data_IF_844217180230
#
_entry.id   IF_844217180230
#
_cell.length_a   1.000
_cell.length_b   1.000
_cell.length_c   1.000
_cell.angle_alpha   90.00
_cell.angle_beta   90.00
_cell.angle_gamma   90.00
#
_symmetry.space_group_name_H-M   'P 1'
#
loop_
_entity.id
_entity.type
_entity.pdbx_description
1 polymer ?
#
# COMPACT_ATOMS: atom_id res chain seq x y z
N UNK A 1 12.61 -16.35 -4.47
CA UNK A 1 11.20 -15.16 -4.75
C UNK A 1 11.24 -14.47 -4.15
N UNK A 2 11.45 -14.13 -2.98
CA UNK A 2 11.28 -13.15 -1.91
C UNK A 2 12.25 -11.98 -2.44
N UNK A 3 13.68 -12.86 -2.22
CA UNK A 3 14.98 -11.94 -2.79
C UNK A 3 14.95 -10.86 -4.45
N UNK A 4 13.86 -11.01 -5.07
CA UNK A 4 13.66 -9.76 -6.44
C UNK A 4 12.17 -9.29 -6.57
N UNK A 5 12.20 -9.20 -5.42
CA UNK A 5 10.86 -8.14 -4.86
C UNK A 5 11.28 -7.27 -3.95
N UNK A 6 11.02 -5.99 -4.19
CA UNK A 6 11.05 -5.22 -2.38
C UNK A 6 9.74 -4.03 -2.64
N UNK A 7 9.26 -3.99 -1.38
CA UNK A 7 8.37 -2.94 -1.08
C UNK A 7 8.94 -1.92 -0.08
N UNK A 8 8.63 -0.48 -0.48
CA UNK A 8 9.79 0.78 -0.45
C UNK A 8 8.16 1.66 -0.11
N UNK A 9 7.97 1.92 1.01
CA UNK A 9 7.20 2.90 1.21
C UNK A 9 7.57 4.35 1.03
N UNK A 10 6.91 4.72 0.57
CA UNK A 10 6.93 6.32 -0.11
C UNK A 10 6.52 7.81 0.80
N UNK A 11 5.37 7.32 0.99
CA UNK A 11 4.07 8.50 1.60
C UNK A 11 3.35 7.70 2.48
N UNK A 12 3.13 8.49 3.67
CA UNK A 12 2.14 7.74 4.44
C UNK A 12 0.40 8.77 4.74
N UNK A 13 -0.39 8.33 4.83
CA UNK A 13 -1.59 9.36 5.21
C UNK A 13 -1.93 8.57 6.38
N UNK A 14 -2.45 9.52 7.54
CA UNK A 14 -2.79 9.38 9.07
C UNK A 14 -4.22 9.32 8.44
N UNK A 15 -5.28 8.43 9.41
CA UNK A 15 -6.59 8.93 9.08
C UNK A 15 -6.54 10.14 10.79
N UNK A 16 -7.60 10.72 9.99
CA UNK A 16 -8.47 11.89 11.26
C UNK A 16 -9.79 10.88 11.92
N UNK A 17 -9.86 9.73 11.38
CA UNK A 17 -11.15 9.27 12.27
C UNK A 17 -10.62 7.93 13.39
N UNK A 18 -9.35 7.20 12.90
CA UNK A 18 -8.61 6.38 13.64
C UNK A 18 -7.69 6.24 14.18
N UNK A 19 -7.45 7.63 13.42
CA UNK A 19 -5.25 8.26 14.00
C UNK A 19 -4.51 6.67 13.56
N UNK A 20 -5.00 6.27 13.14
CA UNK A 20 -3.76 4.90 11.94
C UNK A 20 -3.27 5.91 11.09
N UNK A 21 -1.93 5.29 11.18
CA UNK A 21 -0.92 5.33 9.65
C UNK A 21 -0.90 4.47 8.67
N UNK A 22 -0.60 4.70 7.38
CA UNK A 22 -0.93 3.72 6.23
C UNK A 22 0.02 4.03 4.94
N UNK A 23 1.32 3.22 4.73
CA UNK A 23 1.86 3.69 3.54
C UNK A 23 1.20 3.96 1.83
N UNK A 24 0.66 4.77 2.16
CA UNK A 24 -0.39 4.84 0.89
C UNK A 24 0.41 5.07 -0.28
N UNK A 25 1.03 5.01 -0.30
CA UNK A 25 2.24 5.57 -1.46
C UNK A 25 3.24 4.41 -1.35
N UNK A 26 3.43 3.63 -2.22
CA UNK A 26 4.41 2.61 -2.29
C UNK A 26 5.15 2.22 -3.70
N UNK A 27 6.53 2.32 -3.48
CA UNK A 27 7.60 1.69 -4.52
C UNK A 27 7.63 0.19 -4.63
N UNK A 28 7.32 -0.47 -5.48
CA UNK A 28 7.83 -1.82 -5.62
C UNK A 28 8.51 -1.57 -7.02
N UNK A 29 10.09 -2.50 -6.78
CA UNK A 29 10.90 -2.77 -7.30
C UNK A 29 10.85 -4.56 -7.65
N UNK A 30 10.74 -5.05 -8.78
CA UNK A 30 10.73 -6.54 -9.40
C UNK A 30 11.87 -6.41 -10.17
N UNK A 31 12.19 -7.58 -9.79
CA UNK A 31 13.53 -8.40 -10.95
C UNK A 31 12.50 -9.33 -11.97
N UNK A 32 12.15 -8.77 -13.06
CA UNK A 32 11.31 -10.07 -13.42
C UNK A 32 11.79 -10.89 -14.68
N UNK A 33 11.22 -11.93 -15.09
CA UNK A 33 12.56 -13.47 -15.22
C UNK A 33 12.37 -13.16 -17.04
N UNK A 34 11.73 -12.45 -17.21
CA UNK A 34 11.81 -11.73 -18.72
C UNK A 34 12.18 -10.08 -19.51
N UNK A 35 11.67 -9.12 -18.16
CA UNK A 35 11.43 -7.91 -18.57
C UNK A 35 12.65 -7.69 -17.68
N UNK A 36 13.57 -8.09 -17.10
CA UNK A 36 14.86 -7.67 -16.29
C UNK A 36 13.88 -6.21 -15.04
N UNK A 37 15.22 -5.63 -14.40
CA UNK A 37 14.39 -4.93 -13.43
C UNK A 37 13.25 -4.27 -13.97
N UNK A 38 11.84 -3.85 -13.15
CA UNK A 38 11.03 -2.90 -13.05
C UNK A 38 10.69 -1.71 -11.80
N UNK A 39 10.41 -0.92 -11.97
CA UNK A 39 9.96 -0.19 -10.89
C UNK A 39 8.13 0.20 -11.31
N UNK A 40 7.66 -0.11 -9.91
CA UNK A 40 6.28 0.69 -10.22
C UNK A 40 5.90 1.79 -9.13
N UNK A 41 5.32 2.52 -9.09
CA UNK A 41 5.28 3.39 -8.33
C UNK A 41 3.07 3.80 -7.85
N UNK A 42 3.13 2.96 -7.18
CA UNK A 42 1.85 3.05 -6.76
C UNK A 42 0.76 3.94 -5.85
N UNK A 43 0.06 4.87 -6.28
CA UNK A 43 -0.30 5.67 -5.86
C UNK A 43 -1.82 6.15 -5.80
N UNK A 44 -2.44 6.48 -4.50
CA UNK A 44 -3.93 6.46 -4.23
C UNK A 44 -4.89 7.52 -5.18
N UNK A 45 -5.85 6.86 -5.91
CA UNK A 45 -6.56 7.95 -6.53
C UNK A 45 -7.22 8.91 -5.61
N UNK A 46 -7.52 9.06 -4.09
CA UNK A 46 -8.16 9.43 -2.95
C UNK A 46 -7.27 9.17 -1.91
N UNK A 47 -7.35 9.94 -1.04
CA UNK A 47 -6.60 9.79 0.39
C UNK A 47 -7.20 8.32 1.66
N UNK A 48 -8.31 9.44 1.57
CA UNK A 48 -9.40 8.70 2.39
C UNK A 48 -9.93 7.65 2.05
N UNK A 49 -9.42 6.26 1.77
CA UNK A 49 -10.26 5.38 1.60
C UNK A 49 -10.10 3.80 3.08
N UNK A 50 -10.09 3.91 3.62
CA UNK A 50 -10.23 3.47 5.27
C UNK A 50 -11.23 2.68 5.30
N UNK A 51 -11.29 1.32 5.71
CA UNK A 51 -12.50 0.99 6.06
C UNK A 51 -12.69 0.61 7.38
N UNK A 52 -13.34 0.93 8.21
CA UNK A 52 -13.07 1.27 9.96
C UNK A 52 -13.64 0.42 10.61
N UNK A 53 -13.82 -0.84 10.12
CA UNK A 53 -14.43 -2.42 10.69
C UNK A 53 -15.28 -2.03 11.59
N UNK A 54 -15.75 -2.52 12.65
CA UNK A 54 -16.66 -2.31 14.34
C UNK A 54 -15.84 -1.86 14.72
N UNK A 55 -14.34 -1.92 15.10
CA UNK A 55 -13.16 -1.54 16.25
C UNK A 55 -12.16 -0.79 14.93
N UNK A 56 -11.69 0.31 15.82
CA UNK A 56 -10.48 0.80 15.16
C UNK A 56 -9.03 0.17 15.12
N UNK A 57 -9.01 -1.24 15.68
CA UNK A 57 -8.04 -2.05 15.32
C UNK A 57 -8.14 -3.20 14.59
N UNK A 58 -9.30 -3.20 13.95
CA UNK A 58 -9.83 -3.53 12.95
C UNK A 58 -9.91 -3.29 11.46
N UNK A 59 -9.58 -1.60 11.41
CA UNK A 59 -9.84 -1.09 10.34
C UNK A 59 -8.69 -1.36 9.14
N UNK A 60 -8.68 -1.23 7.75
CA UNK A 60 -7.80 -1.40 6.67
C UNK A 60 -7.70 -0.51 6.37
N UNK A 61 -7.46 -0.01 5.59
CA UNK A 61 -6.94 0.96 4.29
C UNK A 61 -7.14 0.18 3.18
N UNK A 62 -8.38 0.04 2.17
CA UNK A 62 -8.75 -0.47 1.21
C UNK A 62 -8.91 0.68 0.06
N UNK A 63 -7.87 0.64 -1.02
CA UNK A 63 -7.68 1.96 -1.84
C UNK A 63 -7.46 2.02 -3.53
N UNK A 64 -8.33 2.13 -4.05
CA UNK A 64 -8.27 2.31 -5.92
C UNK A 64 -6.73 2.93 -6.03
N UNK A 65 -5.62 2.55 -6.75
CA UNK A 65 -4.66 3.39 -6.89
C UNK A 65 -4.24 3.38 -8.34
N UNK A 66 -3.51 4.16 -8.72
CA UNK A 66 -2.83 4.20 -10.08
C UNK A 66 -1.71 3.93 -10.44
N UNK A 67 -1.23 3.14 -11.13
CA UNK A 67 0.70 2.44 -11.33
C UNK A 67 1.04 3.38 -12.30
N UNK A 68 1.95 4.29 -11.90
CA UNK A 68 2.90 5.38 -12.77
C UNK A 68 4.02 4.12 -12.73
N UNK A 69 5.01 4.78 -14.41
CA UNK A 69 6.15 4.17 -14.50
C UNK A 69 6.99 4.87 -13.58
N UNK A 70 8.41 4.96 -13.72
CA UNK A 70 9.16 6.12 -13.06
C UNK A 70 9.77 7.46 -13.86
N UNK A 71 8.91 7.36 -15.19
CA UNK A 71 9.25 8.36 -16.15
C UNK A 71 8.08 9.18 -15.94
N UNK A 72 6.62 8.94 -14.64
CA UNK A 72 5.44 9.69 -14.26
C UNK A 72 4.67 9.67 -15.21
N UNK A 73 4.51 8.58 -15.95
CA UNK A 73 3.18 8.63 -16.45
C UNK A 73 2.30 6.92 -16.13
N UNK A 74 1.08 7.25 -16.22
CA UNK A 74 0.00 6.48 -15.77
C UNK A 74 0.01 4.85 -16.56
N UNK A 75 0.58 3.94 -16.46
CA UNK A 75 1.04 2.65 -17.05
C UNK A 75 -0.30 1.63 -16.54
N UNK A 76 -0.79 1.94 -15.24
CA UNK A 76 -2.14 0.55 -15.32
C UNK A 76 -2.64 1.17 -14.04
N UNK A 77 -3.88 0.60 -13.20
CA UNK A 77 -5.13 0.73 -12.29
C UNK A 77 -4.38 -0.45 -11.20
N UNK A 78 -4.43 -0.39 -10.20
CA UNK A 78 -4.39 -1.28 -8.35
C UNK A 78 -4.87 -1.26 -7.83
N UNK A 79 -5.49 -2.07 -6.63
CA UNK A 79 -6.09 -1.59 -5.48
C UNK A 79 -4.84 -2.10 -4.56
N UNK A 80 -5.22 -1.80 -3.73
CA UNK A 80 -4.42 -1.29 -2.39
C UNK A 80 -4.62 -1.29 -1.05
N UNK A 81 -4.57 -3.13 -0.52
CA UNK A 81 -5.07 -3.29 0.73
C UNK A 81 -4.10 -3.10 1.76
N UNK A 82 -4.09 -2.03 2.76
CA UNK A 82 -3.19 -2.24 3.83
C UNK A 82 -4.01 -2.60 5.27
N UNK A 83 -3.50 -3.65 5.67
CA UNK A 83 -4.14 -4.52 7.25
C UNK A 83 -2.87 -4.62 8.04
N UNK A 84 -3.63 -4.29 9.63
CA UNK A 84 -2.51 -4.59 10.60
C UNK A 84 -2.04 -3.18 11.36
N UNK A 85 -1.98 -2.10 10.51
CA UNK A 85 -1.88 -1.02 11.13
C UNK A 85 -2.32 -0.78 12.54
N UNK A 86 -3.47 -0.65 12.59
CA UNK A 86 -4.01 -0.88 13.89
C UNK A 86 -3.36 -1.84 15.48
N UNK A 87 -2.52 -2.33 15.17
CA UNK A 87 -2.04 -2.92 16.27
C UNK A 87 -2.57 -4.33 16.71
N UNK A 88 -3.64 -4.69 16.10
CA UNK A 88 -4.54 -5.97 16.45
C UNK A 88 -4.44 -7.03 15.75
N UNK A 89 -3.40 -7.02 14.41
CA UNK A 89 -3.01 -8.31 13.92
C UNK A 89 -2.00 -8.84 14.43
N UNK A 90 -0.95 -8.17 15.01
CA UNK A 90 0.28 -8.75 15.80
C UNK A 90 0.27 -9.25 17.43
N UNK A 91 -0.90 -8.31 17.78
CA UNK A 91 -1.43 -8.96 18.71
C UNK A 91 -1.90 -9.99 19.31
N UNK A 92 -2.50 -10.56 18.44
CA UNK A 92 -4.04 -12.02 18.60
C UNK A 92 -3.09 -13.18 17.97
N UNK A 93 -1.63 -13.00 17.71
CA UNK A 93 -0.51 -14.50 16.90
C UNK A 93 -0.03 -14.62 18.13
N UNK A 94 0.00 -14.23 19.33
CA UNK A 94 0.37 -14.77 20.43
C UNK A 94 -0.34 -15.36 21.33
#
# INVERSE_FOLDING_TARGET
YADRFSWVEQEEWTSPKTGLTYPTHVKIEVDHPQKGEQVYLIEPLVENQEFYGLQADNAYWEGACRVMNVEGEKIGRAYLELAGYGGGLGARLN
#
